data_IF_401015294115
#
_entry.id   IF_401015294115
#
_cell.length_a   1.000
_cell.length_b   1.000
_cell.length_c   1.000
_cell.angle_alpha   90.00
_cell.angle_beta   90.00
_cell.angle_gamma   90.00
#
_symmetry.space_group_name_H-M   'P 1'
#
loop_
_entity.id
_entity.type
_entity.pdbx_description
1 polymer ?
#
# COMPACT_ATOMS: atom_id res chain seq x y z
N UNK A 1 -45.09 1.62 -26.12
CA UNK A 1 -43.74 1.88 -25.20
C UNK A 1 -43.18 3.45 -25.75
N UNK A 2 -43.65 4.44 -24.76
CA UNK A 2 -43.47 5.43 -24.38
C UNK A 2 -41.81 5.43 -24.22
N UNK A 3 -41.01 5.89 -25.26
CA UNK A 3 -39.41 6.04 -24.87
C UNK A 3 -39.55 7.32 -24.33
N UNK A 4 -39.79 7.48 -22.92
CA UNK A 4 -39.11 8.69 -22.55
C UNK A 4 -37.59 8.98 -23.03
N UNK A 5 -37.34 9.90 -24.20
CA UNK A 5 -35.92 10.41 -24.33
C UNK A 5 -35.68 11.67 -22.96
N UNK A 6 -34.98 10.70 -22.25
CA UNK A 6 -34.32 11.48 -21.08
C UNK A 6 -33.81 13.02 -21.50
N UNK A 7 -33.63 14.11 -21.27
CA UNK A 7 -32.88 15.00 -21.61
C UNK A 7 -31.34 14.57 -21.67
N UNK A 8 -30.60 14.57 -22.53
CA UNK A 8 -29.21 13.78 -22.72
C UNK A 8 -27.99 15.15 -21.61
N UNK A 9 -27.82 14.33 -20.60
CA UNK A 9 -27.28 14.80 -19.80
C UNK A 9 -25.94 15.50 -20.10
N UNK A 10 -25.58 16.62 -19.65
CA UNK A 10 -24.04 17.08 -19.89
C UNK A 10 -23.09 16.18 -19.21
N UNK A 11 -21.87 15.95 -19.80
CA UNK A 11 -20.37 14.52 -19.29
C UNK A 11 -20.28 15.59 -18.75
N UNK A 12 -19.79 15.61 -16.99
CA UNK A 12 -19.23 16.31 -16.21
C UNK A 12 -17.67 15.62 -16.69
N UNK A 13 -16.93 15.02 -17.47
CA UNK A 13 -15.51 14.94 -18.05
C UNK A 13 -15.30 15.96 -19.06
N UNK A 14 -13.92 16.88 -18.19
CA UNK A 14 -13.93 17.93 -18.98
C UNK A 14 -12.29 17.62 -19.25
N UNK A 15 -11.38 17.84 -20.15
CA UNK A 15 -10.29 17.54 -20.57
C UNK A 15 -9.52 19.19 -20.03
N UNK A 16 -8.26 18.51 -20.48
CA UNK A 16 -7.21 19.84 -20.67
C UNK A 16 -7.84 20.70 -21.76
N UNK A 17 -7.62 22.13 -21.34
CA UNK A 17 -7.76 22.96 -22.24
C UNK A 17 -7.58 22.93 -23.68
N UNK A 18 -6.60 22.46 -24.49
CA UNK A 18 -5.99 22.29 -25.76
C UNK A 18 -7.24 21.23 -26.61
N UNK A 19 -7.35 19.84 -25.06
CA UNK A 19 -8.65 19.06 -25.53
C UNK A 19 -9.64 19.33 -25.78
N UNK A 20 -9.97 20.31 -25.56
CA UNK A 20 -11.19 20.95 -25.43
C UNK A 20 -11.82 21.57 -26.48
N UNK A 21 -10.61 22.46 -26.80
CA UNK A 21 -10.31 22.91 -27.97
C UNK A 21 -10.73 22.29 -29.35
N UNK A 22 -10.16 21.34 -29.28
CA UNK A 22 -10.30 20.22 -30.64
C UNK A 22 -11.47 19.64 -30.65
N UNK A 23 -11.89 19.50 -29.47
CA UNK A 23 -13.60 18.55 -29.18
C UNK A 23 -13.98 19.64 -30.29
N UNK A 24 -14.36 20.95 -29.34
CA UNK A 24 -15.66 21.62 -29.76
C UNK A 24 -15.30 22.34 -31.25
N UNK A 25 -14.08 22.16 -32.36
CA UNK A 25 -13.81 22.50 -33.29
C UNK A 25 -14.90 21.19 -33.99
N UNK A 26 -14.57 19.99 -34.10
CA UNK A 26 -15.29 19.23 -34.52
C UNK A 26 -16.73 19.36 -34.07
N UNK A 27 -16.88 19.65 -32.87
CA UNK A 27 -18.28 19.64 -32.39
C UNK A 27 -19.07 20.40 -33.31
N UNK A 28 -18.48 21.87 -33.35
CA UNK A 28 -18.86 23.10 -34.30
C UNK A 28 -18.94 22.65 -35.45
N UNK A 29 -18.09 21.72 -36.49
CA UNK A 29 -17.92 21.10 -38.08
C UNK A 29 -19.01 20.07 -37.92
N UNK A 30 -19.44 19.34 -36.78
CA UNK A 30 -20.67 18.13 -37.15
C UNK A 30 -22.29 18.76 -36.83
N UNK A 31 -22.02 20.14 -35.99
CA UNK A 31 -23.17 20.73 -36.03
C UNK A 31 -23.76 21.58 -37.25
N UNK A 32 -22.99 22.33 -37.77
CA UNK A 32 -22.95 23.36 -39.03
C UNK A 32 -23.40 22.07 -39.97
N UNK A 33 -22.85 20.92 -40.12
CA UNK A 33 -23.42 19.69 -41.48
C UNK A 33 -24.44 19.37 -40.79
N UNK A 34 -25.48 19.75 -39.62
CA UNK A 34 -26.45 18.93 -39.15
C UNK A 34 -26.55 17.30 -39.70
N UNK A 35 -25.31 16.86 -38.64
CA UNK A 35 -25.31 15.57 -38.72
C UNK A 35 -25.89 15.14 -37.97
N UNK A 36 -26.76 13.71 -38.55
CA UNK A 36 -27.84 13.21 -38.10
C UNK A 36 -26.70 11.90 -37.00
N UNK A 37 -26.83 12.66 -35.48
CA UNK A 37 -26.34 11.38 -34.95
C UNK A 37 -27.23 10.83 -33.49
N UNK A 38 -26.49 9.46 -33.28
CA UNK A 38 -27.41 9.00 -32.27
C UNK A 38 -27.21 9.69 -31.20
N UNK A 39 -25.64 10.11 -30.97
CA UNK A 39 -25.27 10.17 -29.77
C UNK A 39 -25.14 11.75 -29.36
N UNK A 40 -24.19 12.16 -28.56
CA UNK A 40 -24.41 13.39 -28.23
C UNK A 40 -22.87 13.97 -29.56
N UNK A 41 -22.78 15.09 -30.46
CA UNK A 41 -21.68 15.48 -30.78
C UNK A 41 -20.10 15.50 -30.04
N UNK A 42 -20.20 16.14 -29.06
CA UNK A 42 -19.30 15.75 -28.18
C UNK A 42 -18.71 13.90 -28.19
N UNK A 43 -19.50 13.54 -28.03
CA UNK A 43 -19.12 11.78 -27.60
C UNK A 43 -18.78 11.25 -29.15
N UNK A 44 -19.40 11.86 -30.08
CA UNK A 44 -18.68 11.97 -31.63
C UNK A 44 -17.36 11.84 -31.77
N UNK A 45 -16.99 13.52 -31.27
CA UNK A 45 -15.51 14.12 -31.28
C UNK A 45 -14.50 12.89 -30.55
N UNK A 46 -15.27 12.61 -29.47
CA UNK A 46 -14.05 12.33 -28.67
C UNK A 46 -13.95 10.79 -29.13
N UNK A 47 -14.82 9.85 -29.90
CA UNK A 47 -14.37 8.51 -30.14
C UNK A 47 -13.81 8.63 -31.43
N UNK A 48 -13.78 9.83 -32.18
CA UNK A 48 -12.95 10.57 -33.67
C UNK A 48 -11.74 10.29 -33.20
N UNK A 49 -11.51 11.37 -31.88
CA UNK A 49 -9.84 11.71 -31.68
C UNK A 49 -9.29 10.38 -31.18
N UNK A 50 -10.21 9.02 -30.41
CA UNK A 50 -9.54 7.43 -29.92
C UNK A 50 -9.68 6.93 -31.17
N UNK A 51 -9.55 7.20 -32.32
CA UNK A 51 -9.71 6.07 -33.38
C UNK A 51 -10.45 4.91 -33.13
N UNK A 52 -12.27 5.32 -32.47
CA UNK A 52 -12.86 4.58 -32.03
C UNK A 52 -13.28 3.84 -33.67
N UNK A 53 -12.86 2.21 -33.63
CA UNK A 53 -13.38 1.80 -35.08
C UNK A 53 -14.68 1.93 -35.42
N UNK A 54 -15.98 1.30 -34.21
CA UNK A 54 -17.42 1.66 -34.78
C UNK A 54 -17.47 3.07 -35.46
N UNK A 55 -16.96 4.17 -34.83
CA UNK A 55 -17.32 5.57 -35.20
C UNK A 55 -16.76 6.31 -36.31
N UNK A 56 -15.35 5.31 -36.53
CA UNK A 56 -14.80 5.69 -38.31
C UNK A 56 -15.62 5.10 -39.47
N UNK A 57 -15.92 3.39 -39.30
CA UNK A 57 -16.61 2.79 -39.70
C UNK A 57 -17.91 3.61 -40.68
N UNK A 58 -18.43 4.24 -39.53
CA UNK A 58 -20.16 4.74 -39.75
C UNK A 58 -19.76 6.37 -40.55
N UNK A 59 -18.53 7.03 -40.23
CA UNK A 59 -18.87 8.29 -40.73
C UNK A 59 -17.29 8.33 -42.12
N UNK A 60 -17.47 7.18 -42.16
CA UNK A 60 -16.43 7.15 -43.38
C UNK A 60 -17.78 7.33 -44.78
N UNK A 61 -18.76 5.94 -44.87
CA UNK A 61 -19.75 6.28 -44.96
C UNK A 61 -20.08 7.23 -45.99
N UNK A 62 -20.43 8.33 -44.77
CA UNK A 62 -21.21 9.92 -45.20
C UNK A 62 -20.01 10.79 -45.74
N UNK A 63 -20.78 11.48 -47.07
CA UNK A 63 -19.66 12.93 -47.78
C UNK A 63 -19.14 13.51 -46.47
N UNK A 64 -19.84 13.80 -45.45
CA UNK A 64 -19.19 15.07 -44.76
C UNK A 64 -17.43 14.37 -44.02
N UNK A 65 -17.09 13.17 -44.45
CA UNK A 65 -15.89 13.02 -44.12
C UNK A 65 -14.65 13.35 -44.83
N UNK A 66 -14.92 13.65 -45.67
CA UNK A 66 -13.88 14.28 -46.80
C UNK A 66 -13.36 15.54 -46.46
N UNK A 67 -14.22 16.36 -45.78
CA UNK A 67 -13.23 17.67 -45.03
C UNK A 67 -13.34 17.68 -43.50
N UNK A 68 -14.05 16.28 -42.88
CA UNK A 68 -13.75 16.11 -41.93
C UNK A 68 -12.27 15.76 -41.31
N UNK A 69 -11.72 14.58 -42.04
CA UNK A 69 -10.42 13.64 -42.16
C UNK A 69 -9.66 14.82 -41.62
N UNK A 70 -9.38 15.61 -42.97
CA UNK A 70 -7.81 16.75 -42.30
C UNK A 70 -7.97 17.63 -41.18
N UNK A 71 -9.45 17.56 -40.34
CA UNK A 71 -9.80 18.35 -39.27
C UNK A 71 -9.03 17.85 -37.93
N UNK A 72 -9.83 16.49 -38.26
CA UNK A 72 -8.97 15.32 -37.25
C UNK A 72 -7.53 14.91 -37.18
N UNK A 73 -7.10 15.23 -38.11
CA UNK A 73 -5.25 14.71 -38.40
C UNK A 73 -4.95 16.19 -37.47
N UNK A 74 -4.86 17.47 -37.88
CA UNK A 74 -4.30 18.25 -37.25
C UNK A 74 -5.09 18.72 -35.99
N UNK A 75 -6.16 18.42 -35.58
CA UNK A 75 -6.61 17.73 -33.96
C UNK A 75 -5.81 17.23 -33.45
N UNK A 76 -5.61 15.40 -33.75
CA UNK A 76 -4.66 15.17 -33.34
C UNK A 76 -3.15 15.30 -33.19
N UNK A 77 -2.62 16.04 -34.25
CA UNK A 77 -1.45 16.63 -33.94
C UNK A 77 -1.35 17.44 -32.69
N UNK A 78 -2.13 18.41 -32.34
CA UNK A 78 -2.52 19.63 -31.71
C UNK A 78 -2.14 19.07 -30.00
N UNK A 79 -2.69 18.08 -30.00
CA UNK A 79 -3.07 16.97 -28.53
C UNK A 79 -2.02 16.40 -28.22
N UNK A 80 -1.06 15.53 -29.56
CA UNK A 80 0.24 14.88 -29.19
C UNK A 80 0.92 16.28 -29.02
N UNK A 81 1.49 16.84 -29.50
CA UNK A 81 2.03 18.38 -29.13
C UNK A 81 2.14 18.87 -27.83
N UNK A 82 0.66 18.84 -27.42
CA UNK A 82 0.79 19.43 -25.55
C UNK A 82 0.74 18.49 -24.92
N UNK A 83 0.69 17.01 -25.16
CA UNK A 83 1.10 15.45 -24.04
C UNK A 83 2.16 15.28 -24.09
N UNK A 84 3.93 16.05 -24.98
CA UNK A 84 4.75 15.50 -25.63
C UNK A 84 4.43 13.96 -25.87
N UNK A 85 3.99 13.28 -26.57
CA UNK A 85 3.80 12.06 -26.78
C UNK A 85 2.98 12.16 -28.48
N UNK A 86 4.05 11.24 -29.11
CA UNK A 86 3.42 10.77 -30.67
C UNK A 86 2.33 9.88 -30.90
N UNK A 87 1.52 9.47 -29.78
CA UNK A 87 0.67 8.59 -29.50
C UNK A 87 -0.90 9.68 -29.27
N UNK A 88 -1.89 9.65 -29.94
CA UNK A 88 -3.66 10.35 -29.30
C UNK A 88 -3.56 9.52 -28.25
N UNK A 89 -3.80 8.25 -28.54
CA UNK A 89 -4.33 7.04 -27.44
C UNK A 89 -3.82 7.41 -25.90
N UNK A 90 -2.37 7.19 -25.90
CA UNK A 90 -1.54 8.23 -25.05
C UNK A 90 -1.71 9.37 -23.90
N UNK A 91 -1.65 10.11 -24.85
CA UNK A 91 -2.46 11.51 -24.71
C UNK A 91 -3.95 11.47 -24.42
N UNK A 92 -4.80 10.81 -24.13
CA UNK A 92 -6.14 10.34 -24.17
C UNK A 92 -5.98 9.58 -22.22
N UNK A 93 -4.79 8.77 -22.27
CA UNK A 93 -4.67 8.15 -21.23
C UNK A 93 -4.34 9.00 -20.23
N UNK A 94 -3.79 9.75 -20.46
CA UNK A 94 -3.14 10.90 -19.67
C UNK A 94 -3.73 11.89 -18.94
N UNK A 95 -5.08 12.40 -19.88
CA UNK A 95 -6.19 12.99 -19.75
C UNK A 95 -6.89 12.28 -18.30
N UNK A 96 -7.29 10.86 -18.99
CA UNK A 96 -8.01 10.24 -17.71
C UNK A 96 -7.49 10.02 -16.39
N UNK A 97 -6.20 9.99 -16.67
CA UNK A 97 -5.18 9.32 -15.49
C UNK A 97 -5.73 11.11 -14.45
N UNK A 98 -5.35 12.02 -14.98
CA UNK A 98 -5.68 13.12 -14.11
C UNK A 98 -6.79 13.30 -13.99
N UNK A 99 -7.80 12.81 -14.06
CA UNK A 99 -9.20 13.35 -13.90
C UNK A 99 -9.45 12.29 -13.04
N UNK A 100 -9.01 11.08 -12.98
CA UNK A 100 -8.90 9.68 -11.93
C UNK A 100 -8.36 10.11 -10.76
N UNK A 101 -7.39 11.16 -10.83
CA UNK A 101 -6.76 11.55 -9.71
C UNK A 101 -7.22 12.27 -8.85
N UNK A 102 -7.43 13.42 -9.66
CA UNK A 102 -8.39 14.87 -9.16
C UNK A 102 -9.74 13.69 -8.53
N UNK A 103 -10.86 12.50 -8.95
CA UNK A 103 -11.43 12.26 -8.31
C UNK A 103 -11.26 11.62 -7.04
N UNK A 104 -9.82 10.93 -6.99
CA UNK A 104 -8.78 9.85 -6.01
C UNK A 104 -8.63 10.75 -4.83
N UNK A 105 -8.25 12.44 -5.16
CA UNK A 105 -8.23 13.33 -4.13
C UNK A 105 -9.32 14.13 -3.47
N UNK A 106 -11.02 14.32 -3.98
CA UNK A 106 -11.82 14.79 -3.60
C UNK A 106 -12.57 13.49 -2.41
N UNK A 107 -12.91 11.96 -3.21
CA UNK A 107 -13.16 11.01 -2.48
C UNK A 107 -12.56 10.60 -1.25
N UNK A 108 -11.26 10.59 -1.89
CA UNK A 108 -10.45 9.41 -0.68
C UNK A 108 -9.77 11.14 0.07
N UNK A 109 -10.55 11.15 1.33
CA UNK A 109 -9.79 12.14 2.24
C UNK A 109 -8.75 10.90 2.58
N UNK A 110 -7.46 11.66 3.69
CA UNK A 110 -6.29 11.24 3.50
C UNK A 110 -6.72 10.76 4.95
N UNK A 111 -7.01 9.70 5.62
CA UNK A 111 -7.38 9.24 6.96
C UNK A 111 -6.11 9.65 7.83
N UNK A 112 -6.37 9.72 9.33
CA UNK A 112 -5.18 9.45 10.31
C UNK A 112 -4.31 8.68 9.80
N UNK A 113 -4.83 7.33 9.74
CA UNK A 113 -3.93 6.43 9.18
C UNK A 113 -2.55 6.40 8.38
N UNK A 114 -3.58 7.19 7.00
CA UNK A 114 -2.44 7.39 5.98
C UNK A 114 -0.94 8.66 6.77
N UNK A 115 -1.55 9.09 7.36
CA UNK A 115 -0.18 10.01 7.99
C UNK A 115 0.79 9.98 8.90
N UNK A 116 0.11 8.54 9.67
CA UNK A 116 1.03 8.07 10.22
C UNK A 116 2.04 6.74 9.95
N UNK A 117 1.02 6.27 8.48
CA UNK A 117 1.92 5.37 7.99
C UNK A 117 2.89 6.28 7.29
N UNK A 118 2.80 7.31 6.67
CA UNK A 118 3.79 8.57 5.69
C UNK A 118 5.23 8.38 6.74
N UNK A 119 4.65 8.72 8.02
CA UNK A 119 6.06 9.00 9.09
C UNK A 119 6.95 7.35 9.57
N UNK A 120 5.83 6.74 9.32
CA UNK A 120 6.59 4.95 9.70
C UNK A 120 7.25 4.45 8.57
N UNK A 121 7.15 4.82 7.33
CA UNK A 121 7.50 4.14 6.13
C UNK A 121 8.92 5.21 5.51
N UNK A 122 9.08 6.24 5.99
CA UNK A 122 9.80 7.04 5.42
C UNK A 122 11.31 6.66 5.56
N UNK A 123 11.87 6.17 4.62
CA UNK A 123 13.21 5.86 4.32
C UNK A 123 14.25 6.29 5.45
N UNK A 124 14.37 7.80 5.60
CA UNK A 124 15.38 7.82 6.93
C UNK A 124 14.73 8.06 8.28
N UNK A 125 13.55 8.00 8.75
CA UNK A 125 13.07 8.21 10.05
C UNK A 125 12.65 6.91 10.36
N UNK A 126 11.89 5.53 9.38
CA UNK A 126 11.13 4.76 9.57
C UNK A 126 12.50 3.71 10.26
N UNK A 127 13.62 3.76 10.29
CA UNK A 127 14.66 3.00 10.65
C UNK A 127 15.03 3.09 12.04
N UNK A 128 15.17 4.10 12.32
CA UNK A 128 15.39 5.20 14.23
C UNK A 128 13.92 4.32 14.44
N UNK A 129 12.96 5.29 13.72
CA UNK A 129 11.34 4.56 15.02
C UNK A 129 11.29 3.51 15.01
N UNK A 130 11.80 2.04 14.44
CA UNK A 130 11.67 1.35 14.32
C UNK A 130 12.49 0.10 15.37
N UNK A 131 13.69 0.72 15.07
CA UNK A 131 14.72 0.64 16.74
C UNK A 131 14.23 0.99 17.84
N UNK A 132 13.47 2.32 17.85
CA UNK A 132 13.10 2.63 18.90
C UNK A 132 12.11 1.57 19.35
N UNK A 133 11.41 1.39 18.62
CA UNK A 133 10.02 0.90 19.18
C UNK A 133 10.67 -0.76 19.43
N UNK A 134 11.20 -1.44 18.45
CA UNK A 134 11.81 -2.60 19.62
C UNK A 134 12.57 -2.44 20.59
N UNK A 135 13.43 -1.31 20.75
CA UNK A 135 14.07 -1.15 22.19
C UNK A 135 13.11 -1.01 23.34
N UNK A 136 12.08 -0.53 22.77
CA UNK A 136 10.85 -0.32 23.80
C UNK A 136 10.05 -1.35 24.28
N UNK A 137 10.03 -2.41 23.05
CA UNK A 137 9.07 -3.85 23.50
C UNK A 137 10.21 -4.46 24.15
N UNK A 138 11.83 -4.68 23.81
CA UNK A 138 12.82 -5.44 24.74
C UNK A 138 12.76 -5.13 26.23
N UNK A 139 12.40 -3.58 26.32
CA UNK A 139 12.39 -2.86 27.70
C UNK A 139 11.12 -3.65 28.44
N UNK A 140 9.83 -3.22 27.63
CA UNK A 140 8.46 -3.87 28.77
C UNK A 140 8.75 -5.42 28.51
N UNK A 141 9.58 -6.46 27.82
CA UNK A 141 9.53 -7.66 28.28
C UNK A 141 10.68 -7.85 29.52
N UNK A 142 11.41 -7.25 29.40
CA UNK A 142 11.84 -7.52 30.59
C UNK A 142 11.36 -6.90 32.35
N UNK A 143 10.52 -5.07 31.89
CA UNK A 143 10.25 -4.96 33.19
C UNK A 143 8.97 -5.75 33.58
N UNK A 144 8.24 -6.60 32.41
CA UNK A 144 6.95 -7.34 32.61
C UNK A 144 7.85 -8.87 33.41
N UNK A 145 8.25 -9.06 32.50
CA UNK A 145 9.40 -10.72 32.81
C UNK A 145 9.81 -10.74 34.16
N UNK A 146 10.45 -9.77 34.80
CA UNK A 146 10.97 -9.76 35.85
C UNK A 146 9.85 -10.33 36.93
N UNK A 147 8.80 -9.69 37.50
CA UNK A 147 7.44 -10.21 37.99
C UNK A 147 7.71 -11.67 38.08
N UNK A 148 7.38 -12.59 36.94
CA UNK A 148 7.09 -13.85 37.05
C UNK A 148 8.57 -14.66 36.95
N UNK A 149 9.64 -13.87 36.81
CA UNK A 149 11.24 -14.09 37.01
C UNK A 149 10.94 -14.43 38.90
N UNK A 150 10.91 -13.15 39.48
CA UNK A 150 10.68 -13.67 40.90
C UNK A 150 10.30 -15.21 41.31
N UNK A 151 8.89 -15.09 40.92
CA UNK A 151 7.83 -15.91 41.11
C UNK A 151 8.78 -17.40 41.04
N UNK A 152 9.34 -17.59 39.82
CA UNK A 152 9.74 -18.49 39.55
C UNK A 152 10.86 -18.82 40.35
N UNK A 153 11.65 -17.88 40.12
CA UNK A 153 12.98 -18.08 41.31
C UNK A 153 12.98 -18.99 42.85
N UNK A 154 11.76 -18.20 43.44
CA UNK A 154 11.47 -18.23 44.74
C UNK A 154 10.89 -19.60 44.48
N UNK A 155 9.91 -19.69 43.55
CA UNK A 155 9.68 -21.48 43.77
C UNK A 155 11.19 -22.53 43.76
N UNK A 156 11.72 -22.27 42.85
CA UNK A 156 12.47 -22.90 42.57
C UNK A 156 13.53 -23.67 43.68
N UNK A 157 13.77 -21.91 44.68
CA UNK A 157 14.32 -22.26 45.72
C UNK A 157 14.21 -22.89 46.79
N UNK A 158 12.61 -22.55 46.90
CA UNK A 158 11.58 -23.22 47.81
C UNK A 158 11.61 -24.78 47.90
N UNK A 159 11.56 -25.22 46.79
CA UNK A 159 11.54 -26.62 46.44
C UNK A 159 12.90 -27.41 46.16
N UNK A 160 14.27 -26.65 46.21
CA UNK A 160 15.49 -26.98 46.24
C UNK A 160 15.67 -27.59 47.64
N UNK A 161 15.13 -26.39 48.42
CA UNK A 161 15.72 -25.97 50.04
C UNK A 161 14.61 -27.36 50.28
N UNK A 162 13.36 -27.59 50.24
CA UNK A 162 12.10 -28.76 50.72
C UNK A 162 12.91 -30.41 50.04
N UNK A 163 13.34 -30.50 49.28
CA UNK A 163 13.91 -31.85 48.89
C UNK A 163 15.30 -32.01 49.48
N UNK A 164 16.12 -30.85 49.30
CA UNK A 164 17.63 -30.54 50.11
C UNK A 164 17.50 -31.20 51.67
N UNK A 165 15.97 -31.09 52.40
CA UNK A 165 16.68 -31.11 53.49
C UNK A 165 15.97 -32.85 53.91
N UNK A 166 15.36 -33.63 53.11
CA UNK A 166 15.18 -35.24 52.98
C UNK A 166 16.42 -36.00 52.71
N UNK A 167 17.58 -34.83 52.02
CA UNK A 167 18.44 -35.87 51.69
C UNK A 167 19.27 -35.71 52.45
N UNK A 168 20.57 -36.41 53.39
CA UNK A 168 20.90 -36.58 54.10
C UNK A 168 22.85 -36.93 53.79
N UNK A 169 23.08 -37.22 52.14
CA UNK A 169 24.31 -37.26 51.60
C UNK A 169 24.46 -35.98 51.12
N UNK A 170 25.31 -35.43 50.98
CA UNK A 170 25.89 -34.19 50.48
C UNK A 170 26.07 -33.96 49.14
N UNK A 171 26.70 -35.64 48.70
CA UNK A 171 27.25 -35.32 47.60
C UNK A 171 25.84 -35.66 46.71
N UNK A 172 25.01 -36.71 46.86
CA UNK A 172 23.45 -36.64 46.08
C UNK A 172 22.83 -34.71 46.54
N UNK A 173 23.03 -34.52 47.49
CA UNK A 173 21.94 -33.33 47.99
C UNK A 173 22.30 -32.07 46.58
N UNK A 174 24.26 -31.94 46.38
CA UNK A 174 24.55 -30.76 45.67
C UNK A 174 23.99 -31.60 44.32
N UNK A 175 24.27 -32.55 43.76
CA UNK A 175 23.37 -32.71 42.25
C UNK A 175 22.34 -32.91 42.48
N UNK A 176 21.28 -33.04 43.34
CA UNK A 176 20.12 -33.18 43.05
C UNK A 176 19.50 -31.45 43.03
N UNK A 177 20.27 -30.50 43.79
CA UNK A 177 19.49 -29.20 44.24
C UNK A 177 20.05 -28.54 43.41
N UNK A 178 21.82 -28.15 43.11
CA UNK A 178 22.73 -27.06 42.92
C UNK A 178 22.81 -27.94 41.00
N UNK A 179 22.48 -29.27 41.32
CA UNK A 179 23.03 -29.71 39.52
C UNK A 179 21.54 -29.85 39.08
N UNK A 180 20.66 -30.21 39.41
CA UNK A 180 19.13 -30.71 38.34
C UNK A 180 18.00 -29.62 38.65
N UNK A 181 18.04 -29.19 39.82
CA UNK A 181 16.72 -28.48 40.38
C UNK A 181 16.97 -27.20 39.98
N UNK A 182 18.25 -26.05 40.38
CA UNK A 182 18.99 -25.28 40.06
C UNK A 182 19.10 -25.03 38.65
N UNK A 183 19.56 -26.35 37.72
CA UNK A 183 19.70 -26.01 36.37
C UNK A 183 18.64 -25.83 35.71
N UNK A 184 17.76 -26.88 35.78
CA UNK A 184 16.23 -26.64 35.50
C UNK A 184 15.59 -25.32 35.69
N UNK A 185 15.98 -24.75 37.02
CA UNK A 185 15.15 -23.25 37.16
C UNK A 185 15.56 -22.43 36.17
N UNK A 186 17.28 -22.09 36.33
CA UNK A 186 17.85 -21.52 35.64
C UNK A 186 17.14 -21.43 33.94
N UNK A 187 16.81 -22.19 33.70
CA UNK A 187 16.25 -22.69 32.00
C UNK A 187 14.55 -22.20 31.96
N UNK A 188 13.98 -22.08 32.78
CA UNK A 188 12.90 -22.13 32.97
C UNK A 188 12.40 -20.37 33.44
N UNK A 189 13.94 -20.12 34.09
CA UNK A 189 13.55 -18.16 34.16
C UNK A 189 13.64 -17.85 33.14
N UNK A 190 14.06 -18.30 31.97
CA UNK A 190 14.19 -17.13 30.53
C UNK A 190 12.51 -17.35 29.78
N UNK A 191 11.78 -18.32 30.39
CA UNK A 191 10.78 -18.79 29.19
C UNK A 191 9.57 -17.40 29.47
N UNK A 192 9.49 -16.88 30.35
CA UNK A 192 8.20 -15.86 30.33
C UNK A 192 8.83 -14.81 29.58
N UNK A 193 9.94 -14.27 29.60
CA UNK A 193 10.69 -13.43 29.11
C UNK A 193 10.08 -13.52 27.51
N UNK A 194 10.49 -14.54 27.30
CA UNK A 194 10.16 -15.13 25.78
C UNK A 194 8.61 -14.96 25.40
N UNK A 195 7.96 -15.52 26.16
CA UNK A 195 6.24 -15.45 26.16
C UNK A 195 5.48 -14.19 26.19
N UNK A 196 6.79 -13.16 26.47
CA UNK A 196 5.84 -12.08 26.65
C UNK A 196 6.54 -11.48 25.36
N UNK A 197 7.63 -11.64 24.90
CA UNK A 197 8.21 -11.22 23.54
C UNK A 197 7.92 -11.41 22.13
N UNK A 198 7.19 -12.94 22.03
CA UNK A 198 6.53 -13.20 21.18
C UNK A 198 5.16 -12.59 21.56
N UNK A 199 4.25 -12.47 22.74
CA UNK A 199 2.65 -11.74 22.70
C UNK A 199 3.24 -10.28 22.18
N UNK A 200 4.31 -9.93 22.14
CA UNK A 200 4.66 -8.17 21.30
C UNK A 200 5.21 -8.09 20.36
N UNK A 201 5.64 -9.16 19.67
CA UNK A 201 6.36 -9.63 18.11
C UNK A 201 4.29 -9.54 17.57
N UNK A 202 3.63 -10.53 18.01
CA UNK A 202 2.49 -11.04 17.72
C UNK A 202 1.77 -9.58 17.34
N UNK A 203 1.89 -8.91 18.55
CA UNK A 203 1.15 -7.62 18.17
C UNK A 203 1.35 -6.55 17.42
N UNK A 204 2.63 -6.35 16.96
CA UNK A 204 3.34 -5.89 16.14
C UNK A 204 2.83 -6.10 14.64
N UNK A 205 2.80 -7.62 14.89
CA UNK A 205 2.49 -8.35 13.39
C UNK A 205 0.98 -8.02 13.30
N UNK A 206 -0.05 -8.20 14.07
CA UNK A 206 -1.49 -8.33 14.35
C UNK A 206 -1.91 -6.36 13.47
N UNK A 207 -1.16 -5.45 14.03
CA UNK A 207 -1.51 -4.13 13.64
C UNK A 207 -0.60 -3.94 11.94
N UNK A 208 0.08 -4.98 11.29
CA UNK A 208 0.42 -4.35 10.14
C UNK A 208 1.80 -4.03 10.30
N UNK A 209 2.26 -3.45 11.47
CA UNK A 209 3.53 -2.54 11.77
C UNK A 209 4.70 -4.02 10.88
N UNK A 210 4.71 -5.15 10.96
CA UNK A 210 5.96 -5.81 10.59
C UNK A 210 5.57 -6.38 9.27
N UNK A 211 4.00 -6.17 8.37
CA UNK A 211 4.11 -6.01 6.97
C UNK A 211 5.03 -4.37 6.29
N UNK A 212 4.53 -3.56 7.17
CA UNK A 212 5.54 -2.03 6.51
C UNK A 212 6.55 -1.96 7.13
N UNK A 213 7.38 -2.26 8.13
CA UNK A 213 8.80 -2.53 8.23
C UNK A 213 9.65 -3.72 7.55
N UNK A 214 9.02 -4.31 6.63
CA UNK A 214 9.70 -5.67 6.19
C UNK A 214 9.70 -4.87 4.48
N UNK A 215 9.07 -3.92 4.32
CA UNK A 215 9.16 -3.24 3.14
C UNK A 215 10.17 -2.31 3.18
N UNK A 216 10.10 -1.28 4.30
CA UNK A 216 11.19 -0.22 4.43
C UNK A 216 12.34 -1.02 4.60
N UNK A 217 12.60 -2.24 5.42
CA UNK A 217 13.79 -3.39 5.12
C UNK A 217 14.67 -3.39 4.23
N UNK A 218 13.55 -3.92 3.04
CA UNK A 218 13.75 -4.78 1.82
C UNK A 218 14.34 -3.49 1.18
N UNK A 219 14.25 -2.20 0.92
CA UNK A 219 14.70 -1.02 0.24
C UNK A 219 16.11 -0.65 1.06
N UNK A 220 16.18 -0.46 2.21
CA UNK A 220 17.56 -0.47 2.73
C UNK A 220 18.60 -2.42 2.74
N UNK A 221 17.80 -2.89 3.09
CA UNK A 221 18.76 -4.04 2.30
C UNK A 221 19.41 -4.70 0.80
N UNK A 222 18.45 -4.08 0.01
CA UNK A 222 18.75 -4.02 -1.55
C UNK A 222 20.10 -3.69 -1.37
N UNK A 223 20.19 -2.16 -1.31
CA UNK A 223 21.59 -1.67 -1.38
C UNK A 223 22.66 -2.64 -1.16
N UNK A 224 22.76 -3.29 0.00
CA UNK A 224 23.44 -4.17 0.83
C UNK A 224 23.67 -5.65 0.01
N UNK A 225 22.42 -6.04 -0.76
CA UNK A 225 22.46 -7.25 -1.58
C UNK A 225 21.87 -8.42 -0.76
N UNK A 226 21.48 -8.21 0.46
CA UNK A 226 20.46 -9.04 1.08
C UNK A 226 18.96 -8.81 1.03
N UNK A 227 18.23 -10.16 1.72
CA UNK A 227 17.35 -9.99 1.55
C UNK A 227 16.10 -9.96 2.82
N UNK A 228 15.38 -9.02 2.77
CA UNK A 228 14.68 -8.42 4.08
C UNK A 228 14.04 -9.60 5.05
N UNK A 229 13.85 -10.86 4.53
CA UNK A 229 13.47 -11.70 5.47
C UNK A 229 14.24 -12.49 6.80
N UNK A 230 15.60 -12.31 6.31
CA UNK A 230 16.24 -12.52 7.63
C UNK A 230 16.47 -11.92 9.03
N UNK A 231 15.56 -10.97 9.05
CA UNK A 231 15.73 -9.46 9.91
C UNK A 231 14.82 -10.47 10.69
N UNK A 232 13.55 -11.34 10.76
CA UNK A 232 12.90 -11.75 11.42
C UNK A 232 13.59 -12.88 12.51
N UNK A 233 14.39 -13.63 11.90
CA UNK A 233 15.35 -14.58 12.91
C UNK A 233 16.16 -14.02 13.26
N UNK A 234 17.00 -12.83 13.70
CA UNK A 234 17.76 -11.98 13.91
C UNK A 234 17.68 -11.48 15.00
N UNK A 235 15.89 -10.90 14.86
CA UNK A 235 15.22 -10.54 15.98
C UNK A 235 14.81 -11.24 17.07
N UNK A 236 14.93 -12.46 16.30
CA UNK A 236 13.79 -13.65 17.46
C UNK A 236 15.15 -14.34 17.73
N UNK A 237 16.12 -14.62 17.34
CA UNK A 237 17.33 -15.19 17.97
C UNK A 237 18.16 -14.31 18.83
N UNK A 238 17.94 -13.65 19.34
CA UNK A 238 18.79 -12.77 20.33
C UNK A 238 17.97 -12.66 21.79
#
# INVERSE_FOLDING_TARGET
VDVHEKPKLEPKLVFSEPVEEEIQKIVSYLKKHKYEAKNSYRNIAINLLKENRKTYEKLHDDPIWIELQPILIEASKHIELHHDTDDIKEAFAEEYASFNRGIVAEVVKKTITEKIDSVLIHPLYGIPIFLFLMWGLFQLTFVLGAVPMEWIDGFFGWFGDAIGATITNEDIRSLVVDGLIAGVGAVVLFTPNIIILFIGIALLESTGYMSRVAFLLDGFFHKFGLHGQSFIPLVTGF
#
